data_IF_693197501661
#
_entry.id   IF_693197501661
#
_cell.length_a   1.000
_cell.length_b   1.000
_cell.length_c   1.000
_cell.angle_alpha   90.00
_cell.angle_beta   90.00
_cell.angle_gamma   90.00
#
_symmetry.space_group_name_H-M   'P 1'
#
loop_
_entity.id
_entity.type
_entity.pdbx_description
1 polymer ?
#
# COMPACT_ATOMS: atom_id res chain seq x y z
N UNK A 1 -18.21 10.78 64.99
CA UNK A 1 -17.26 9.48 64.84
C UNK A 1 -16.06 10.03 64.05
N UNK A 2 -14.98 10.19 63.95
CA UNK A 2 -13.93 10.66 63.07
C UNK A 2 -13.36 9.06 62.83
N UNK A 3 -13.13 8.53 61.59
CA UNK A 3 -12.56 7.76 61.01
C UNK A 3 -11.34 8.39 61.26
N UNK A 4 -9.66 7.38 61.33
CA UNK A 4 -8.51 7.33 61.32
C UNK A 4 -8.13 6.94 60.02
N UNK A 5 -7.23 7.99 59.58
CA UNK A 5 -7.19 7.97 58.01
C UNK A 5 -6.29 6.78 57.87
N UNK A 6 -5.83 6.23 58.62
CA UNK A 6 -5.27 4.86 58.50
C UNK A 6 -6.37 3.74 58.28
N UNK A 7 -7.22 3.77 58.77
CA UNK A 7 -8.95 2.91 57.96
C UNK A 7 -9.23 3.10 57.03
N UNK A 8 -9.41 4.93 56.88
CA UNK A 8 -9.42 5.37 55.12
C UNK A 8 -8.65 4.92 54.50
N UNK A 9 -7.52 4.26 54.23
CA UNK A 9 -6.39 4.07 53.47
C UNK A 9 -6.32 2.43 53.18
N UNK A 10 -6.40 1.76 54.27
CA UNK A 10 -6.66 0.31 54.32
C UNK A 10 -7.86 -0.22 54.09
N UNK A 11 -9.13 0.52 53.61
CA UNK A 11 -10.24 0.02 53.50
C UNK A 11 -11.06 0.50 51.92
N UNK A 12 -9.98 1.48 51.63
CA UNK A 12 -10.04 2.27 50.09
C UNK A 12 -8.84 1.04 49.37
N UNK A 13 -8.21 0.26 49.70
CA UNK A 13 -6.85 -0.12 49.11
C UNK A 13 -7.62 -1.84 49.10
N UNK A 14 -8.38 -2.16 50.13
CA UNK A 14 -9.06 -3.69 49.99
C UNK A 14 -10.04 -3.48 48.45
N UNK A 15 -10.93 -2.55 49.21
CA UNK A 15 -12.15 -2.36 48.01
C UNK A 15 -11.28 -2.16 46.78
N UNK A 16 -10.70 -1.36 46.30
CA UNK A 16 -9.78 -1.17 44.74
C UNK A 16 -9.11 -2.39 44.64
N UNK A 17 -8.78 -3.19 45.51
CA UNK A 17 -8.03 -4.48 44.93
C UNK A 17 -9.04 -5.31 44.58
N UNK A 18 -9.83 -5.69 45.44
CA UNK A 18 -11.16 -6.61 45.28
C UNK A 18 -11.87 -6.09 43.92
N UNK A 19 -12.18 -4.56 43.70
CA UNK A 19 -13.37 -4.66 43.06
C UNK A 19 -12.04 -4.95 41.13
N UNK A 20 -10.70 -4.40 41.52
CA UNK A 20 -9.84 -4.62 40.20
C UNK A 20 -9.79 -6.38 39.53
N UNK A 21 -9.34 -7.07 40.88
CA UNK A 21 -9.68 -8.19 40.56
C UNK A 21 -10.75 -9.35 40.17
N UNK A 22 -11.86 -9.29 40.66
CA UNK A 22 -13.15 -9.07 40.23
C UNK A 22 -13.30 -8.85 38.46
N UNK A 23 -13.09 -7.62 38.32
CA UNK A 23 -13.11 -6.99 37.01
C UNK A 23 -12.19 -7.91 35.80
N UNK A 24 -10.68 -8.01 36.53
CA UNK A 24 -9.67 -9.24 35.75
C UNK A 24 -10.31 -10.15 35.42
N UNK A 25 -10.90 -10.72 36.36
CA UNK A 25 -11.23 -12.22 36.22
C UNK A 25 -12.76 -12.03 34.90
N UNK A 26 -13.22 -11.07 35.11
CA UNK A 26 -14.65 -11.19 33.83
C UNK A 26 -14.10 -10.77 32.86
N UNK A 27 -13.18 -9.65 32.15
CA UNK A 27 -12.49 -9.57 31.48
C UNK A 27 -11.91 -10.37 30.92
N UNK A 28 -11.24 -11.74 31.77
CA UNK A 28 -10.22 -13.06 31.03
C UNK A 28 -11.14 -14.01 30.91
N UNK A 29 -12.40 -13.94 31.24
CA UNK A 29 -13.35 -14.96 31.19
C UNK A 29 -14.15 -14.80 29.93
N UNK A 30 -13.81 -13.21 29.70
CA UNK A 30 -14.17 -13.25 28.27
C UNK A 30 -16.00 -12.52 28.12
N UNK A 31 -16.25 -12.57 29.27
CA UNK A 31 -17.88 -11.36 29.27
C UNK A 31 -17.88 -9.77 29.23
N UNK A 32 -16.52 -9.36 29.03
CA UNK A 32 -16.63 -7.84 28.42
C UNK A 32 -16.76 -7.92 26.79
N UNK A 33 -17.07 -8.55 26.41
CA UNK A 33 -17.23 -8.55 25.12
C UNK A 33 -18.63 -9.74 24.76
N UNK A 34 -20.03 -9.50 24.82
CA UNK A 34 -21.07 -10.61 24.90
C UNK A 34 -20.38 -12.02 24.06
N UNK A 35 -20.93 -13.23 23.99
CA UNK A 35 -20.31 -13.68 23.23
C UNK A 35 -21.12 -13.70 21.81
N UNK A 36 -22.89 -13.14 21.83
CA UNK A 36 -23.43 -12.96 20.98
C UNK A 36 -22.80 -11.83 20.25
N UNK A 37 -22.24 -10.86 20.60
CA UNK A 37 -21.54 -9.70 19.45
C UNK A 37 -20.07 -10.71 19.04
N UNK A 38 -19.28 -11.92 19.37
CA UNK A 38 -18.20 -12.15 18.69
C UNK A 38 -19.21 -13.35 17.53
N UNK A 39 -20.06 -13.94 18.14
CA UNK A 39 -20.74 -14.85 17.02
C UNK A 39 -21.32 -14.03 15.66
N UNK A 40 -21.52 -12.54 16.24
CA UNK A 40 -22.31 -11.88 15.22
C UNK A 40 -21.29 -11.68 14.22
N UNK A 41 -19.90 -11.30 14.53
CA UNK A 41 -18.91 -10.60 14.12
C UNK A 41 -18.17 -12.06 13.16
N UNK A 42 -18.50 -13.23 13.64
CA UNK A 42 -18.24 -14.38 13.24
C UNK A 42 -19.39 -14.64 12.04
N UNK A 43 -20.20 -14.53 11.77
CA UNK A 43 -21.98 -13.93 11.20
C UNK A 43 -21.16 -12.96 9.71
N UNK A 44 -20.77 -11.95 10.03
CA UNK A 44 -20.49 -11.09 8.78
C UNK A 44 -19.35 -11.38 8.04
N UNK A 45 -18.55 -12.12 8.67
CA UNK A 45 -17.32 -12.19 7.79
C UNK A 45 -17.67 -13.62 6.94
N UNK A 46 -18.37 -14.30 7.41
CA UNK A 46 -19.02 -15.54 7.22
C UNK A 46 -20.29 -15.56 5.89
N UNK A 47 -21.24 -14.16 5.77
CA UNK A 47 -22.62 -14.13 5.50
C UNK A 47 -22.09 -14.09 3.86
N UNK A 48 -23.21 -14.91 2.81
CA UNK A 48 -22.46 -15.15 1.53
C UNK A 48 -23.58 -14.16 0.85
N UNK A 49 -24.09 -13.19 1.74
CA UNK A 49 -24.80 -12.65 0.94
C UNK A 49 -24.61 -11.24 0.44
N UNK A 50 -23.89 -11.53 -0.89
CA UNK A 50 -23.54 -10.21 -1.57
C UNK A 50 -24.41 -8.94 -1.24
N UNK A 51 -23.65 -7.89 -0.76
CA UNK A 51 -24.62 -6.68 -0.90
C UNK A 51 -25.27 -6.68 -2.59
N UNK A 52 -26.63 -6.25 -2.18
CA UNK A 52 -27.58 -6.26 -3.76
C UNK A 52 -27.02 -4.47 -3.81
N UNK A 53 -26.12 -4.39 -4.63
CA UNK A 53 -25.11 -3.39 -5.43
C UNK A 53 -25.51 -3.81 -6.92
N UNK A 54 -26.62 -3.93 -7.79
CA UNK A 54 -27.00 -4.39 -9.14
C UNK A 54 -26.78 -2.92 -9.68
N UNK A 55 -25.71 -2.94 -10.27
CA UNK A 55 -25.80 -1.94 -12.18
C UNK A 55 -24.58 -2.01 -12.78
N UNK A 56 -24.52 -3.30 -12.69
CA UNK A 56 -23.18 -3.77 -14.43
C UNK A 56 -23.76 -4.85 -15.22
N UNK A 57 -24.28 -4.12 -16.14
CA UNK A 57 -24.75 -4.71 -17.53
C UNK A 57 -24.32 -5.87 -17.44
N UNK A 58 -24.57 -7.37 -17.11
CA UNK A 58 -24.00 -8.67 -17.26
C UNK A 58 -24.22 -9.25 -18.41
N UNK A 59 -23.86 -8.87 -19.69
CA UNK A 59 -23.59 -9.19 -20.90
C UNK A 59 -22.50 -8.91 -21.49
N UNK A 60 -21.32 -9.67 -22.08
CA UNK A 60 -20.03 -9.81 -22.35
C UNK A 60 -19.02 -9.70 -21.42
N UNK A 61 -18.81 -10.31 -20.46
CA UNK A 61 -17.56 -11.14 -20.54
C UNK A 61 -17.06 -11.77 -19.46
N UNK A 62 -17.35 -13.55 -19.62
CA UNK A 62 -16.89 -14.51 -18.50
C UNK A 62 -15.89 -13.68 -17.34
N UNK A 63 -16.19 -13.25 -15.86
CA UNK A 63 -15.56 -13.20 -14.96
C UNK A 63 -14.57 -14.51 -14.20
N UNK A 64 -13.59 -14.89 -15.34
CA UNK A 64 -12.51 -15.72 -14.83
C UNK A 64 -11.25 -15.22 -14.33
N UNK A 65 -11.59 -14.10 -13.76
CA UNK A 65 -10.20 -13.51 -13.04
C UNK A 65 -10.08 -13.61 -11.52
N UNK A 66 -10.21 -14.86 -11.14
CA UNK A 66 -10.77 -14.64 -9.30
C UNK A 66 -8.64 -15.52 -9.34
N UNK A 67 -7.73 -14.96 -9.19
CA UNK A 67 -6.56 -16.15 -8.78
C UNK A 67 -6.39 -16.04 -7.91
N UNK A 68 -6.19 -17.91 -7.37
CA UNK A 68 -5.19 -18.37 -6.47
C UNK A 68 -4.52 -16.78 -5.72
N UNK A 69 -5.02 -16.19 -4.40
CA UNK A 69 -4.46 -15.14 -3.51
C UNK A 69 -3.10 -15.91 -2.97
N UNK A 70 -2.53 -16.81 -3.18
CA UNK A 70 -0.71 -16.65 -2.29
C UNK A 70 -0.12 -15.74 -2.62
N UNK A 71 -0.28 -14.72 -2.00
CA UNK A 71 0.98 -13.75 -1.54
C UNK A 71 2.55 -14.36 -1.84
N UNK A 72 3.27 -14.86 -2.69
CA UNK A 72 4.40 -15.39 -2.74
C UNK A 72 5.29 -15.05 -3.93
N UNK A 73 6.75 -15.22 -3.08
CA UNK A 73 7.59 -13.96 -4.40
C UNK A 73 7.45 -14.64 -5.82
N UNK A 74 7.00 -15.86 -6.01
CA UNK A 74 7.05 -16.71 -7.15
C UNK A 74 5.43 -15.29 -7.51
N UNK A 75 4.62 -15.33 -7.12
CA UNK A 75 3.64 -14.56 -7.76
C UNK A 75 4.14 -13.00 -8.31
N UNK A 76 5.02 -11.90 -7.14
CA UNK A 76 5.67 -11.32 -6.76
C UNK A 76 6.42 -11.08 -9.11
N UNK A 77 7.09 -12.28 -8.70
CA UNK A 77 8.55 -12.39 -10.15
C UNK A 77 7.02 -12.55 -11.11
N UNK A 78 5.73 -13.18 -11.18
CA UNK A 78 4.95 -13.42 -12.55
C UNK A 78 4.23 -11.94 -12.38
N UNK A 79 4.17 -11.63 -11.68
CA UNK A 79 3.73 -9.41 -11.60
C UNK A 79 4.50 -8.44 -12.16
N UNK A 80 5.95 -8.98 -12.43
CA UNK A 80 7.19 -8.31 -12.88
C UNK A 80 7.80 -7.54 -11.87
N UNK A 81 7.37 -7.41 -10.22
CA UNK A 81 7.88 -6.88 -9.09
C UNK A 81 9.12 -7.52 -8.79
N UNK A 82 10.63 -7.74 -9.92
CA UNK A 82 11.95 -8.45 -9.31
C UNK A 82 12.83 -7.12 -8.86
N UNK A 83 12.81 -7.44 -7.52
CA UNK A 83 13.97 -6.55 -7.05
C UNK A 83 15.30 -7.50 -7.54
N UNK A 84 16.11 -6.88 -8.39
CA UNK A 84 17.50 -7.12 -8.67
C UNK A 84 18.18 -6.33 -8.06
N UNK A 85 19.06 -6.58 -7.01
CA UNK A 85 20.23 -5.94 -6.85
C UNK A 85 20.96 -4.47 -7.83
N UNK A 86 20.40 -3.42 -7.24
CA UNK A 86 20.90 -2.14 -7.89
C UNK A 86 22.63 -1.78 -7.47
N UNK A 87 23.04 -1.60 -8.56
CA UNK A 87 23.91 -0.37 -8.65
C UNK A 87 23.99 0.10 -7.54
N UNK A 88 24.59 0.92 -6.74
CA UNK A 88 24.78 2.08 -5.81
C UNK A 88 23.93 3.26 -6.57
N UNK A 89 23.22 3.64 -6.46
CA UNK A 89 22.16 4.90 -6.59
C UNK A 89 22.96 6.21 -5.97
N UNK A 90 22.98 7.19 -6.70
CA UNK A 90 24.04 8.14 -5.91
C UNK A 90 22.60 8.88 -4.64
N UNK A 91 23.48 8.85 -4.25
CA UNK A 91 22.43 9.43 -2.70
C UNK A 91 22.15 10.49 -2.61
N UNK A 92 20.37 10.11 -2.80
CA UNK A 92 19.66 11.58 -2.70
C UNK A 92 20.01 12.50 -1.47
N UNK A 93 19.37 14.03 -1.55
CA UNK A 93 19.56 14.68 -0.38
C UNK A 93 18.33 14.47 -0.12
N UNK A 94 18.13 14.47 1.46
CA UNK A 94 17.24 15.00 2.31
C UNK A 94 16.50 15.82 2.11
N UNK A 95 15.40 16.81 1.67
CA UNK A 95 15.04 17.92 1.55
C UNK A 95 13.59 17.89 2.57
N UNK A 96 13.37 19.24 3.02
CA UNK A 96 12.19 19.13 3.63
C UNK A 96 11.14 19.30 2.72
N UNK A 97 11.18 19.23 1.79
CA UNK A 97 9.97 18.92 0.30
C UNK A 97 8.88 17.87 0.60
N UNK A 98 7.77 18.21 -0.12
CA UNK A 98 6.76 17.40 -0.30
C UNK A 98 7.48 15.93 -1.08
N UNK A 99 7.19 14.75 -0.72
CA UNK A 99 7.02 13.45 -1.36
C UNK A 99 6.35 13.13 -1.99
N UNK A 100 5.93 12.69 -3.31
CA UNK A 100 5.48 12.02 -3.85
C UNK A 100 5.07 11.08 -4.95
N UNK A 101 4.59 10.12 -4.95
CA UNK A 101 4.56 9.17 -6.07
C UNK A 101 4.33 9.34 -7.40
N UNK A 102 4.89 9.68 -8.53
CA UNK A 102 3.97 9.67 -9.90
C UNK A 102 3.74 8.03 -10.85
N UNK A 103 2.41 7.88 -11.48
CA UNK A 103 2.46 6.51 -11.63
C UNK A 103 2.23 7.15 -13.45
N UNK A 104 2.77 6.57 -14.15
CA UNK A 104 3.12 7.03 -15.55
C UNK A 104 2.58 6.00 -16.17
N UNK A 105 1.45 5.92 -16.83
CA UNK A 105 0.57 5.07 -17.44
C UNK A 105 0.80 5.18 -18.91
N UNK A 106 0.73 3.93 -19.85
CA UNK A 106 0.39 3.88 -20.95
C UNK A 106 -0.89 4.01 -21.30
N UNK A 107 -1.35 4.90 -22.37
CA UNK A 107 -2.54 5.11 -22.77
C UNK A 107 -2.79 4.31 -24.35
N UNK A 108 -1.33 4.01 -24.86
CA UNK A 108 -1.35 3.49 -26.26
C UNK A 108 -2.33 2.41 -26.30
N UNK A 109 -2.39 1.50 -24.66
CA UNK A 109 -2.35 0.34 -24.71
C UNK A 109 -3.95 -0.23 -24.23
N UNK A 110 -4.46 0.81 -24.18
CA UNK A 110 -6.20 1.06 -24.68
C UNK A 110 -6.64 0.08 -23.55
N UNK A 111 -5.92 0.03 -22.13
CA UNK A 111 -6.70 0.15 -20.82
C UNK A 111 -7.75 -0.19 -20.43
N UNK A 112 -8.36 -0.60 -20.11
CA UNK A 112 -9.64 -0.80 -19.36
C UNK A 112 -9.72 0.09 -18.06
N UNK A 113 -10.54 0.68 -17.16
CA UNK A 113 -10.21 1.79 -15.92
C UNK A 113 -9.83 0.79 -14.86
N UNK A 114 -10.37 -0.10 -14.63
CA UNK A 114 -10.32 -1.00 -13.85
C UNK A 114 -8.65 -1.97 -13.84
N UNK A 115 -8.09 -1.75 -15.08
CA UNK A 115 -7.18 -2.51 -15.65
C UNK A 115 -5.98 -1.42 -15.07
N UNK A 116 -6.36 -0.56 -15.10
CA UNK A 116 -4.99 1.15 -15.22
C UNK A 116 -5.13 0.93 -13.60
N UNK A 117 -6.37 1.18 -12.96
CA UNK A 117 -6.15 1.12 -11.35
C UNK A 117 -5.19 -0.23 -11.01
N UNK A 118 -5.58 -1.38 -10.97
CA UNK A 118 -4.86 -2.64 -10.54
C UNK A 118 -3.27 -2.41 -11.22
N UNK A 119 -2.63 -2.11 -12.49
CA UNK A 119 -1.52 -1.89 -12.99
C UNK A 119 -0.63 -0.69 -11.64
N UNK A 120 -1.75 0.20 -11.69
CA UNK A 120 -1.15 1.44 -11.03
C UNK A 120 -0.93 1.11 -9.62
N UNK A 121 -1.90 0.01 -9.15
CA UNK A 121 -1.64 -0.46 -7.46
C UNK A 121 -0.24 -1.26 -7.04
N UNK A 122 0.02 -1.82 -8.41
CA UNK A 122 0.89 -3.00 -8.40
C UNK A 122 2.71 -1.79 -8.46
N UNK A 123 2.57 -0.85 -9.34
CA UNK A 123 3.59 0.00 -9.69
C UNK A 123 4.17 0.58 -8.08
N UNK A 124 2.84 1.20 -7.42
CA UNK A 124 3.03 1.57 -6.05
C UNK A 124 3.60 0.69 -5.01
N UNK A 125 3.11 -1.20 -5.32
CA UNK A 125 3.45 -1.57 -4.00
C UNK A 125 4.75 -1.89 -4.58
N UNK A 126 5.56 -1.80 -5.57
CA UNK A 126 7.07 -2.32 -6.00
C UNK A 126 7.92 -1.44 -5.80
N UNK A 127 7.21 0.05 -5.97
CA UNK A 127 8.41 0.96 -5.67
C UNK A 127 8.08 1.55 -3.88
N UNK A 128 7.02 0.82 -2.91
CA UNK A 128 7.31 1.12 -2.21
C UNK A 128 7.91 -0.40 -1.51
N UNK A 129 8.07 -1.35 -1.99
CA UNK A 129 8.69 -2.09 -1.41
C UNK A 129 10.50 -2.28 -1.93
N UNK A 130 10.64 -1.63 -3.04
CA UNK A 130 12.21 -1.04 -3.26
C UNK A 130 12.88 -0.21 -2.23
N UNK A 131 11.89 0.98 -1.77
CA UNK A 131 12.81 1.70 -0.56
C UNK A 131 12.39 0.43 0.98
N UNK A 132 11.74 0.19 1.00
CA UNK A 132 11.22 -0.70 2.09
C UNK A 132 11.96 -1.88 2.55
N UNK A 133 12.92 -2.58 1.64
CA UNK A 133 13.97 -3.46 1.20
C UNK A 133 15.39 -3.06 1.97
N UNK A 134 15.50 -1.29 1.94
CA UNK A 134 16.80 -1.36 2.40
C UNK A 134 16.89 -1.35 3.70
N UNK A 135 17.79 -2.32 4.48
CA UNK A 135 17.78 -2.60 5.52
C UNK A 135 18.39 -1.87 6.71
N UNK A 136 19.15 -0.67 6.02
CA UNK A 136 19.31 0.28 6.83
C UNK A 136 18.40 1.11 7.37
N UNK A 137 17.75 1.38 8.71
CA UNK A 137 16.84 2.07 8.78
C UNK A 137 17.06 3.84 8.81
N UNK A 138 18.42 3.91 8.77
CA UNK A 138 18.73 5.25 9.01
C UNK A 138 18.69 5.97 7.26
N UNK A 139 18.73 5.01 6.51
CA UNK A 139 19.09 5.32 5.09
C UNK A 139 18.16 6.51 4.37
N UNK A 140 18.87 7.05 3.70
CA UNK A 140 17.75 7.96 2.68
C UNK A 140 16.72 7.70 2.42
N UNK A 141 16.58 6.37 1.60
CA UNK A 141 15.56 5.87 1.58
C UNK A 141 14.24 5.12 2.29
N UNK A 142 14.65 4.58 3.48
CA UNK A 142 14.12 4.63 4.65
C UNK A 142 13.66 6.02 5.50
N UNK A 143 13.92 7.38 5.10
CA UNK A 143 13.99 8.58 5.86
C UNK A 143 12.70 8.97 4.44
N UNK A 144 12.76 8.75 3.32
CA UNK A 144 12.04 9.51 2.50
C UNK A 144 10.29 8.74 2.28
N UNK A 145 10.69 7.07 2.82
CA UNK A 145 9.45 6.25 2.59
C UNK A 145 8.84 6.49 3.89
N UNK A 146 9.25 7.12 4.86
CA UNK A 146 8.09 7.44 6.04
C UNK A 146 7.76 9.18 5.92
N UNK A 147 8.91 10.01 5.81
CA UNK A 147 7.94 10.83 4.98
C UNK A 147 6.76 10.53 3.85
N UNK A 148 7.15 10.24 3.05
CA UNK A 148 5.75 9.67 1.83
C UNK A 148 4.64 9.43 2.79
N UNK A 149 5.17 8.51 4.04
CA UNK A 149 3.97 7.87 4.41
C UNK A 149 3.38 8.94 5.61
N UNK A 150 4.10 9.69 6.24
CA UNK A 150 3.84 10.75 7.30
C UNK A 150 2.77 11.69 6.74
N UNK A 151 3.07 12.17 5.43
CA UNK A 151 2.21 13.07 4.52
C UNK A 151 1.00 12.93 3.68
N UNK A 152 0.78 11.66 3.72
CA UNK A 152 -0.62 11.10 3.05
C UNK A 152 -0.31 10.24 2.02
N UNK A 153 1.05 9.94 1.87
CA UNK A 153 1.27 9.12 0.53
C UNK A 153 0.59 9.47 -0.68
N UNK A 154 1.34 10.90 -1.25
CA UNK A 154 0.05 11.47 -2.69
C UNK A 154 1.17 10.35 -3.56
N UNK A 155 0.01 10.12 -4.61
CA UNK A 155 0.12 9.67 -5.56
C UNK A 155 -0.63 10.29 -6.71
N UNK A 156 -0.22 10.69 -8.24
CA UNK A 156 -0.44 11.48 -9.53
C UNK A 156 0.09 10.36 -10.30
N UNK A 157 -1.51 10.15 -11.30
CA UNK A 157 -1.52 9.54 -12.29
C UNK A 157 -1.51 10.67 -13.27
N UNK A 158 -0.18 10.10 -14.57
CA UNK A 158 -0.11 10.85 -15.50
C UNK A 158 0.09 10.04 -16.87
N UNK A 159 0.10 10.87 -17.89
CA UNK A 159 -0.18 9.40 -19.22
C UNK A 159 0.90 9.77 -20.25
N UNK A 160 1.25 8.64 -20.72
CA UNK A 160 2.19 8.74 -21.85
C UNK A 160 1.88 7.46 -23.07
N UNK A 161 2.11 7.75 -24.08
CA UNK A 161 1.86 7.08 -25.93
C UNK A 161 2.88 5.99 -25.86
N UNK A 162 4.45 6.16 -25.51
CA UNK A 162 5.45 5.39 -26.18
C UNK A 162 5.83 4.48 -25.26
N UNK A 163 6.19 3.38 -25.46
CA UNK A 163 6.91 1.90 -24.41
C UNK A 163 8.56 3.07 -24.46
N UNK A 164 8.67 3.41 -25.43
CA UNK A 164 10.42 3.76 -25.46
C UNK A 164 10.44 5.13 -24.79
N UNK A 165 9.61 5.98 -24.90
CA UNK A 165 9.39 7.24 -23.82
C UNK A 165 9.73 6.80 -22.08
N UNK A 166 8.43 5.86 -22.10
CA UNK A 166 8.64 5.00 -20.61
C UNK A 166 9.87 4.73 -20.28
N UNK A 167 10.91 4.08 -21.37
CA UNK A 167 12.27 3.36 -21.19
C UNK A 167 13.23 4.43 -20.41
N UNK A 168 13.05 5.88 -21.45
CA UNK A 168 13.91 6.75 -21.33
C UNK A 168 13.58 7.54 -19.78
N UNK A 169 12.52 7.56 -19.47
CA UNK A 169 12.07 8.33 -18.24
C UNK A 169 12.45 7.25 -17.23
N UNK A 170 12.15 5.97 -16.77
CA UNK A 170 12.81 5.56 -16.20
C UNK A 170 14.48 5.46 -15.91
N UNK A 171 15.10 5.08 -17.03
CA UNK A 171 16.44 5.68 -17.03
C UNK A 171 16.90 6.88 -16.64
N UNK A 172 16.42 7.52 -16.86
CA UNK A 172 16.79 9.17 -16.01
C UNK A 172 16.46 9.35 -14.92
N UNK A 173 15.38 8.30 -14.30
CA UNK A 173 14.68 8.50 -13.12
C UNK A 173 15.92 7.85 -12.09
N UNK A 174 16.34 6.78 -12.79
CA UNK A 174 17.77 5.50 -12.04
C UNK A 174 18.82 6.82 -11.88
N UNK A 175 19.32 7.24 -12.90
CA UNK A 175 20.29 8.45 -12.90
C UNK A 175 20.66 9.14 -11.97
N UNK A 176 18.95 9.67 -11.57
CA UNK A 176 19.43 11.20 -10.91
C UNK A 176 18.74 9.89 -8.98
N UNK A 177 19.21 8.34 -9.08
CA UNK A 177 19.26 8.37 -7.90
C UNK A 177 17.51 7.87 -7.12
N UNK A 178 16.39 8.07 -8.14
CA UNK A 178 15.26 8.19 -7.94
C UNK A 178 15.05 6.27 -8.26
N UNK A 179 14.23 6.00 -7.01
CA UNK A 179 12.59 4.81 -7.03
C UNK A 179 12.38 4.93 -8.63
N UNK A 180 12.48 3.56 -9.53
CA UNK A 180 11.88 3.78 -10.27
C UNK A 180 11.26 2.10 -10.75
N UNK A 181 10.04 1.87 -10.85
CA UNK A 181 10.13 0.29 -11.07
C UNK A 181 8.61 0.54 -12.58
N UNK A 182 9.05 -0.63 -13.29
CA UNK A 182 8.02 -0.76 -14.34
C UNK A 182 7.12 -2.06 -14.11
N UNK A 183 6.14 -2.53 -14.38
CA UNK A 183 5.20 -2.87 -14.22
C UNK A 183 5.01 -3.71 -15.73
N UNK A 184 4.85 -5.04 -16.00
CA UNK A 184 4.78 -5.56 -16.81
C UNK A 184 2.81 -6.81 -16.87
N UNK A 185 2.92 -6.38 -17.67
CA UNK A 185 1.18 -6.94 -18.13
C UNK A 185 1.47 -8.74 -18.08
N UNK A 186 1.16 -9.71 -16.96
CA UNK A 186 1.33 -11.16 -16.84
C UNK A 186 0.59 -11.69 -18.21
N UNK A 187 -0.01 -11.31 -18.86
CA UNK A 187 -0.51 -11.37 -20.00
C UNK A 187 -1.93 -12.39 -19.98
N UNK A 188 -2.80 -11.55 -18.91
CA UNK A 188 -4.20 -12.28 -18.65
C UNK A 188 -5.56 -11.42 -19.03
N UNK A 189 -5.11 -10.49 -19.73
CA UNK A 189 -5.93 -9.62 -20.52
C UNK A 189 -5.60 -9.80 -22.00
N UNK A 190 -6.01 -8.86 -22.91
CA UNK A 190 -5.77 -8.69 -24.41
C UNK A 190 -4.89 -7.86 -24.81
N UNK A 191 -3.50 -7.36 -23.77
CA UNK A 191 -2.76 -6.95 -24.51
C UNK A 191 -1.89 -7.90 -24.42
N UNK A 192 -0.63 -7.72 -25.45
CA UNK A 192 0.55 -8.92 -25.51
C UNK A 192 1.15 -9.36 -23.89
N UNK A 193 1.58 -9.90 -23.78
CA UNK A 193 1.84 -10.93 -22.37
C UNK A 193 3.64 -9.96 -22.64
N UNK A 194 3.67 -9.80 -21.28
CA UNK A 194 4.98 -8.76 -21.16
C UNK A 194 5.05 -7.44 -21.42
N UNK A 195 4.09 -6.85 -22.10
CA UNK A 195 4.38 -5.67 -22.17
C UNK A 195 4.18 -4.51 -21.00
N UNK A 196 4.83 -3.58 -21.21
CA UNK A 196 5.60 -2.47 -20.10
C UNK A 196 4.01 -1.98 -19.89
N UNK A 197 3.44 -2.17 -18.66
CA UNK A 197 2.33 -1.27 -18.89
C UNK A 197 2.00 0.26 -18.15
N UNK A 198 3.11 0.58 -16.87
CA UNK A 198 2.96 1.62 -15.68
C UNK A 198 4.29 2.01 -15.24
N UNK A 199 4.91 2.56 -15.41
CA UNK A 199 6.02 3.27 -14.59
C UNK A 199 5.60 4.13 -13.26
N UNK A 200 6.34 3.78 -11.91
CA UNK A 200 6.16 4.35 -10.97
C UNK A 200 7.53 4.74 -10.59
N UNK A 201 7.25 6.58 -10.73
CA UNK A 201 8.63 6.68 -10.11
C UNK A 201 8.17 7.29 -8.99
N UNK A 202 9.27 7.42 -7.82
CA UNK A 202 9.31 7.57 -6.32
C UNK A 202 8.53 6.61 -5.74
N UNK A 203 8.25 6.94 -4.18
CA UNK A 203 8.12 8.33 -3.68
C UNK A 203 9.48 8.81 -3.51
N UNK A 204 9.31 10.31 -3.99
CA UNK A 204 10.91 11.08 -3.69
C UNK A 204 10.18 12.50 -3.91
N UNK A 205 10.82 13.71 -3.15
CA UNK A 205 10.99 15.02 -2.90
C UNK A 205 10.38 15.55 -4.38
N UNK A 206 8.99 16.16 -4.61
CA UNK A 206 8.41 16.41 -5.56
C UNK A 206 9.58 17.24 -6.73
N UNK A 207 10.58 18.22 -6.41
CA UNK A 207 11.15 18.74 -7.33
C UNK A 207 11.63 17.82 -8.35
N UNK A 208 12.33 16.71 -7.59
CA UNK A 208 13.10 15.67 -7.94
C UNK A 208 12.74 14.78 -9.18
N UNK A 209 11.01 14.42 -8.69
CA UNK A 209 10.40 13.76 -9.37
C UNK A 209 9.50 14.14 -10.95
N UNK A 210 9.31 16.03 -10.82
CA UNK A 210 9.16 16.82 -11.14
C UNK A 210 9.90 16.91 -12.66
N UNK A 211 11.38 17.26 -12.55
CA UNK A 211 12.51 16.68 -12.94
C UNK A 211 12.18 15.82 -14.92
N UNK A 212 11.51 14.50 -13.84
CA UNK A 212 10.81 13.07 -14.77
C UNK A 212 10.18 13.65 -15.37
N UNK A 213 9.15 14.36 -14.23
CA UNK A 213 7.72 13.46 -15.12
C UNK A 213 6.71 15.07 -15.21
N UNK A 214 7.46 15.99 -14.89
CA UNK A 214 6.56 17.15 -14.70
C UNK A 214 6.11 17.82 -15.70
N UNK A 215 6.58 17.34 -17.32
CA UNK A 215 6.04 17.48 -18.72
C UNK A 215 5.21 16.82 -19.31
N UNK A 216 4.75 15.61 -18.51
CA UNK A 216 3.53 14.78 -18.57
C UNK A 216 2.36 15.28 -18.50
N UNK A 217 1.45 14.91 -19.28
CA UNK A 217 -0.20 15.13 -19.07
C UNK A 217 -1.19 14.66 -17.84
N UNK A 218 -1.59 14.88 -16.97
CA UNK A 218 -2.41 13.79 -16.46
C UNK A 218 -3.19 13.08 -17.32
N UNK A 219 -3.66 11.73 -16.29
CA UNK A 219 -4.31 10.72 -17.32
C UNK A 219 -5.57 11.12 -17.15
#
# INVERSE_FOLDING_TARGET
>A
MTMDNTTVAITTALTTFVTGYIFGLYASRGYLFSPALQAERRGNLQDPVESEESDVDEDDSLLDHAPNWSNGKAADVKQGLRFGARDAAPKLKLTNEECKLVLVVRTDLGMTKGKIAAQCSHATLACYKALASNPDPNSTARKMLARWEKYGQAKIAVQLKSQDEMLQLCRKAREMGLTAEVIKDAGRTQIEAGSMTVLGVGPAPRSLVDEVTGHLKLL
#
